data_IF_077683448034
#
_entry.id   IF_077683448034
#
_cell.length_a   1.000
_cell.length_b   1.000
_cell.length_c   1.000
_cell.angle_alpha   90.00
_cell.angle_beta   90.00
_cell.angle_gamma   90.00
#
_symmetry.space_group_name_H-M   'P 1'
#
loop_
_entity.id
_entity.type
_entity.pdbx_description
1 polymer ?
#
# COMPACT_ATOMS: atom_id res chain seq x y z
N UNK A 1 -18.52 -12.34 -4.71
CA UNK A 1 -17.83 -11.76 -3.47
C UNK A 1 -17.84 -10.33 -3.82
N UNK A 2 -17.89 -9.20 -3.48
CA UNK A 2 -18.00 -7.99 -3.72
C UNK A 2 -16.35 -7.52 -2.88
N UNK A 3 -16.26 -7.84 -1.67
CA UNK A 3 -14.94 -7.29 -1.10
C UNK A 3 -14.11 -8.78 -0.85
N UNK A 4 -12.74 -7.51 -0.73
CA UNK A 4 -11.86 -8.58 -1.00
C UNK A 4 -11.79 -9.41 0.14
N UNK A 5 -12.03 -9.57 1.40
CA UNK A 5 -11.79 -10.13 2.33
C UNK A 5 -12.22 -11.29 1.98
N UNK A 6 -13.35 -11.40 1.75
CA UNK A 6 -14.29 -12.53 1.23
C UNK A 6 -13.69 -13.28 0.09
N UNK A 7 -13.46 -12.78 -0.46
CA UNK A 7 -12.54 -13.15 -1.70
C UNK A 7 -10.96 -14.26 -1.08
N UNK A 8 -10.25 -13.46 -0.16
CA UNK A 8 -9.35 -13.89 0.46
C UNK A 8 -9.85 -15.52 1.30
N UNK A 9 -10.89 -14.90 2.44
CA UNK A 9 -11.37 -15.92 3.33
C UNK A 9 -11.58 -17.18 2.31
N UNK A 10 -12.60 -16.84 1.13
CA UNK A 10 -12.85 -18.05 0.44
C UNK A 10 -11.90 -18.81 -0.53
N UNK A 11 -10.64 -18.37 -0.58
CA UNK A 11 -9.46 -19.08 -1.87
C UNK A 11 -8.93 -19.47 -0.76
N UNK A 12 -8.30 -19.06 0.73
CA UNK A 12 -7.70 -19.81 1.14
C UNK A 12 -8.38 -20.89 2.41
N UNK A 13 -9.72 -21.08 2.44
CA UNK A 13 -10.50 -22.52 2.97
C UNK A 13 -11.00 -23.38 1.56
N UNK A 14 -10.33 -22.90 0.20
CA UNK A 14 -10.99 -23.40 -0.88
C UNK A 14 -10.70 -24.86 -0.98
N UNK A 15 -9.50 -25.41 -0.44
CA UNK A 15 -9.05 -27.14 -0.64
C UNK A 15 -9.11 -27.65 0.86
N UNK A 16 -9.66 -26.78 2.12
CA UNK A 16 -9.82 -27.24 3.42
C UNK A 16 -8.34 -27.00 4.24
N UNK A 17 -7.16 -26.29 3.65
CA UNK A 17 -6.33 -26.44 4.13
C UNK A 17 -6.08 -24.95 4.11
N UNK A 18 -6.95 -24.43 5.05
CA UNK A 18 -6.20 -22.52 5.55
C UNK A 18 -4.78 -22.52 6.16
N UNK A 19 -4.08 -21.47 5.45
CA UNK A 19 -2.76 -21.04 5.72
C UNK A 19 -2.39 -19.85 6.06
N UNK A 20 -3.39 -19.07 5.71
CA UNK A 20 -3.29 -17.60 6.26
C UNK A 20 -3.65 -17.29 7.92
N UNK A 21 -2.67 -16.97 8.23
CA UNK A 21 -3.21 -16.69 9.86
C UNK A 21 -3.86 -15.74 10.54
N UNK A 22 -4.52 -15.62 11.77
CA UNK A 22 -5.30 -14.47 12.47
C UNK A 22 -4.66 -13.35 12.34
N UNK A 23 -5.50 -12.23 11.97
CA UNK A 23 -4.75 -10.69 12.46
C UNK A 23 -4.57 -10.62 14.25
N UNK A 24 -3.25 -10.29 14.21
CA UNK A 24 -3.25 -9.67 15.83
C UNK A 24 -3.27 -8.29 16.07
N UNK A 25 -3.00 -7.05 14.58
CA UNK A 25 -2.40 -5.89 14.75
C UNK A 25 -3.36 -5.39 14.50
N UNK A 26 -4.58 -6.02 13.64
CA UNK A 26 -5.90 -5.07 13.04
C UNK A 26 -6.14 -3.19 13.50
N UNK A 27 -6.34 -3.38 14.73
CA UNK A 27 -6.71 -2.24 15.34
C UNK A 27 -5.04 -0.87 15.09
N UNK A 28 -3.94 -1.54 15.38
CA UNK A 28 -3.15 -0.61 15.03
C UNK A 28 -2.21 -0.32 13.97
N UNK A 29 -3.44 -1.42 12.45
CA UNK A 29 -3.18 -1.06 11.18
C UNK A 29 -4.11 0.20 10.99
N UNK A 30 -5.36 0.09 11.51
CA UNK A 30 -6.50 0.56 10.64
C UNK A 30 -6.27 2.44 11.50
N UNK A 31 -6.05 2.09 12.88
CA UNK A 31 -5.29 3.58 13.41
C UNK A 31 -4.04 4.52 12.27
N UNK A 32 -2.89 3.68 12.50
CA UNK A 32 -2.28 3.76 11.38
C UNK A 32 -2.74 4.62 10.00
N UNK A 33 -3.40 3.45 9.25
CA UNK A 33 -4.07 3.85 7.73
C UNK A 33 -4.66 4.76 8.04
N UNK A 34 -5.27 5.41 8.68
CA UNK A 34 -6.60 7.14 8.88
C UNK A 34 -5.60 8.03 8.68
N UNK A 35 -4.45 7.63 9.85
CA UNK A 35 -3.22 9.15 9.24
C UNK A 35 -2.62 8.98 8.08
N UNK A 36 -1.85 7.59 8.03
CA UNK A 36 -0.86 7.80 6.97
C UNK A 36 -1.26 7.91 5.46
N UNK A 37 -2.66 7.47 5.25
CA UNK A 37 -3.69 7.32 4.53
C UNK A 37 -4.27 8.82 3.79
N UNK A 38 -3.75 9.81 4.51
CA UNK A 38 -3.90 10.79 4.08
C UNK A 38 -2.42 11.64 3.01
N UNK A 39 -1.73 11.21 3.97
CA UNK A 39 -0.50 11.81 3.29
C UNK A 39 0.03 10.88 2.02
N UNK A 40 -0.70 9.79 1.89
CA UNK A 40 -0.51 8.55 1.42
C UNK A 40 -1.20 9.17 -0.31
N UNK A 41 -2.31 9.38 -0.04
CA UNK A 41 -3.24 8.77 -1.36
C UNK A 41 -2.58 10.75 -1.87
N UNK A 42 -2.01 11.91 -1.11
CA UNK A 42 -1.73 12.81 -1.85
C UNK A 42 -0.30 12.49 -3.08
N UNK A 43 -0.21 11.63 -2.58
CA UNK A 43 1.51 11.38 -2.92
C UNK A 43 1.25 10.04 -3.99
N UNK A 44 0.42 8.95 -3.93
CA UNK A 44 -0.01 8.14 -4.97
C UNK A 44 -0.75 8.04 -6.26
N UNK A 45 -1.72 9.18 -6.08
CA UNK A 45 -2.69 9.22 -6.73
C UNK A 45 -2.04 10.45 -8.40
N UNK A 46 -1.41 11.25 -7.94
CA UNK A 46 -0.74 12.02 -9.06
C UNK A 46 0.14 10.86 -9.59
N UNK A 47 1.25 10.06 -8.94
CA UNK A 47 2.11 9.50 -9.42
C UNK A 47 1.78 8.07 -10.44
N UNK A 48 0.38 7.74 -9.88
CA UNK A 48 0.19 6.55 -10.80
C UNK A 48 -0.39 6.99 -12.30
N UNK A 49 -0.47 8.26 -12.52
CA UNK A 49 -0.97 8.64 -13.45
C UNK A 49 0.22 9.29 -14.74
N UNK A 50 2.01 9.02 -13.45
CA UNK A 50 3.34 9.00 -14.45
C UNK A 50 3.83 7.89 -14.37
N UNK A 51 3.26 6.56 -14.19
CA UNK A 51 4.52 5.32 -14.54
C UNK A 51 2.60 4.55 -14.77
N UNK A 52 3.45 3.31 -16.23
CA UNK A 52 2.87 2.37 -17.03
C UNK A 52 2.32 1.64 -16.18
N UNK A 53 0.83 1.79 -16.01
CA UNK A 53 -0.13 0.71 -15.59
C UNK A 53 -1.37 0.29 -16.50
N UNK A 54 -1.58 -0.80 -16.22
CA UNK A 54 -2.50 -1.57 -17.36
C UNK A 54 -3.95 -1.27 -16.74
N UNK A 55 -4.22 -0.24 -15.71
CA UNK A 55 -5.58 0.57 -16.04
C UNK A 55 -5.81 1.63 -16.42
N UNK A 56 -4.80 1.80 -16.75
CA UNK A 56 -4.78 3.15 -17.11
C UNK A 56 -4.66 3.81 -18.69
N UNK A 57 -4.35 2.64 -19.49
CA UNK A 57 -4.21 2.68 -20.74
C UNK A 57 -5.42 3.27 -21.74
N UNK A 58 -6.13 3.82 -21.36
CA UNK A 58 -6.79 4.54 -21.84
C UNK A 58 -7.15 6.13 -21.36
N UNK A 59 -7.42 7.12 -22.13
CA UNK A 59 -7.94 8.55 -21.49
C UNK A 59 -9.04 8.77 -20.77
N UNK A 60 -9.83 7.74 -21.24
CA UNK A 60 -10.99 8.15 -20.55
C UNK A 60 -10.74 7.37 -18.80
N UNK A 61 -10.32 6.27 -18.48
CA UNK A 61 -9.75 5.82 -17.73
C UNK A 61 -8.83 6.81 -16.59
N UNK A 62 -7.86 7.51 -17.41
CA UNK A 62 -7.40 8.23 -16.71
C UNK A 62 -7.73 9.64 -16.13
N UNK A 63 -8.72 10.25 -17.31
CA UNK A 63 -9.69 11.41 -16.92
C UNK A 63 -10.71 10.57 -15.80
N UNK A 64 -11.44 10.15 -15.90
CA UNK A 64 -11.94 9.38 -14.38
C UNK A 64 -11.22 9.50 -13.72
N UNK A 65 -10.42 9.06 -13.36
CA UNK A 65 -9.67 8.26 -12.41
C UNK A 65 -8.98 9.97 -11.39
N UNK A 66 -8.32 10.66 -12.31
CA UNK A 66 -7.81 12.31 -11.92
C UNK A 66 -9.09 12.83 -11.52
N UNK A 67 -10.44 13.14 -12.08
CA UNK A 67 -11.54 13.90 -11.48
C UNK A 67 -11.91 12.99 -10.55
N UNK A 68 -12.15 12.03 -10.02
CA UNK A 68 -12.53 11.45 -8.79
C UNK A 68 -11.26 11.49 -7.94
N UNK A 69 -10.20 11.41 -8.26
CA UNK A 69 -9.33 11.22 -6.81
C UNK A 69 -9.03 12.79 -6.65
N UNK A 70 -9.00 13.26 -7.39
CA UNK A 70 -8.19 15.08 -6.79
C UNK A 70 -10.04 15.71 -6.08
N UNK A 71 -11.30 15.29 -6.37
CA UNK A 71 -12.20 15.41 -5.62
C UNK A 71 -12.26 15.00 -4.60
N UNK A 72 -11.59 13.35 -4.19
CA UNK A 72 -11.27 12.97 -2.82
C UNK A 72 -10.08 13.64 -2.03
N UNK A 73 -9.12 13.99 -2.63
CA UNK A 73 -8.03 14.66 -1.95
C UNK A 73 -8.14 15.76 -1.71
N UNK A 74 -9.21 16.31 -2.11
CA UNK A 74 -9.57 18.21 -2.46
C UNK A 74 -8.66 19.22 -2.92
N UNK A 75 -7.54 18.32 -3.90
CA UNK A 75 -7.06 19.41 -4.59
C UNK A 75 -6.12 18.56 -5.71
N UNK A 76 -5.74 19.51 -6.69
CA UNK A 76 -5.52 18.91 -8.08
C UNK A 76 -4.25 17.99 -7.86
N UNK A 77 -3.85 17.07 -9.04
CA UNK A 77 -3.02 16.15 -8.80
C UNK A 77 -1.48 16.93 -9.10
N UNK A 78 -1.61 18.65 -9.89
CA UNK A 78 -0.15 19.15 -9.53
C UNK A 78 0.02 19.70 -8.65
N UNK A 79 -1.15 20.36 -7.67
CA UNK A 79 -0.75 20.49 -6.46
C UNK A 79 -0.56 19.92 -5.66
N UNK A 80 -0.80 18.39 -5.63
CA UNK A 80 -0.48 17.32 -4.76
C UNK A 80 1.14 17.17 -5.03
N UNK A 81 1.25 16.93 -5.84
CA UNK A 81 2.86 16.80 -6.57
C UNK A 81 4.14 17.51 -5.87
N UNK A 82 3.45 19.28 -6.29
CA UNK A 82 4.01 20.56 -5.88
C UNK A 82 4.64 20.03 -4.74
N UNK A 83 3.67 19.73 -3.60
CA UNK A 83 3.57 19.65 -2.03
C UNK A 83 4.27 18.56 -1.38
N UNK A 84 4.98 17.37 -2.66
CA UNK A 84 5.51 16.00 -2.10
C UNK A 84 6.64 16.19 -0.86
N UNK A 85 7.06 17.01 -1.32
CA UNK A 85 8.32 16.92 0.06
C UNK A 85 7.65 17.19 1.49
N UNK A 86 6.75 18.02 1.91
CA UNK A 86 6.19 18.43 2.90
C UNK A 86 5.32 16.63 3.38
N UNK A 87 4.39 16.28 2.11
CA UNK A 87 3.80 14.90 2.69
C UNK A 87 4.75 13.74 2.72
N UNK A 88 5.60 13.87 1.89
CA UNK A 88 7.26 12.70 2.25
C UNK A 88 7.58 12.70 3.40
N UNK A 89 7.39 14.17 3.69
CA UNK A 89 8.47 14.09 5.74
C UNK A 89 7.31 13.76 6.42
N UNK A 90 5.64 14.13 6.31
CA UNK A 90 4.78 13.43 7.00
C UNK A 90 4.92 12.13 7.40
N UNK A 91 4.60 11.39 5.89
CA UNK A 91 4.73 10.24 5.88
C UNK A 91 5.88 8.97 6.44
N UNK A 92 7.42 9.74 6.29
CA UNK A 92 8.60 9.28 6.75
C UNK A 92 8.40 9.07 8.45
N UNK A 93 7.23 10.32 9.07
CA UNK A 93 7.42 9.59 10.16
C UNK A 93 6.76 9.02 10.64
N UNK A 94 5.32 8.43 10.48
CA UNK A 94 4.49 7.69 9.87
C UNK A 94 5.07 6.39 9.69
N UNK A 95 5.61 6.05 8.79
CA UNK A 95 6.47 4.63 8.32
C UNK A 95 7.37 3.96 9.63
N UNK A 96 8.07 5.20 10.41
CA UNK A 96 8.48 4.97 11.97
C UNK A 96 7.49 4.18 12.94
N UNK A 97 6.42 4.20 12.64
CA UNK A 97 5.28 3.83 13.86
C UNK A 97 5.19 2.58 13.70
N UNK A 98 5.45 1.82 12.86
CA UNK A 98 5.17 0.85 12.18
C UNK A 98 5.80 -0.71 12.61
N UNK A 99 6.69 0.20 13.79
CA UNK A 99 7.87 -0.84 14.88
C UNK A 99 7.40 -2.08 14.88
N UNK A 100 5.75 -2.34 14.91
CA UNK A 100 5.24 -3.49 15.13
C UNK A 100 5.13 -4.28 14.14
N UNK A 101 5.39 -4.59 12.84
CA UNK A 101 5.43 -5.36 11.92
C UNK A 101 6.28 -6.30 11.99
N UNK A 102 5.40 -7.96 12.29
CA UNK A 102 6.17 -9.18 12.40
C UNK A 102 6.66 -9.60 11.00
N UNK A 103 7.95 -9.52 10.97
CA UNK A 103 8.33 -10.01 9.13
C UNK A 103 7.59 -11.72 9.17
N UNK A 104 6.95 -11.40 8.17
CA UNK A 104 6.55 -12.97 7.45
C UNK A 104 7.61 -14.18 7.82
N UNK A 105 9.15 -14.22 7.87
CA UNK A 105 10.23 -14.95 8.59
C UNK A 105 10.56 -15.35 9.67
N UNK A 106 9.75 -14.21 10.64
CA UNK A 106 9.71 -14.76 11.80
C UNK A 106 8.46 -15.45 12.18
N UNK A 107 8.00 -15.63 11.27
CA UNK A 107 6.58 -16.42 11.53
C UNK A 107 6.60 -18.07 10.94
N UNK A 108 7.31 -18.67 10.37
CA UNK A 108 7.49 -19.40 9.27
C UNK A 108 7.33 -19.48 8.08
N UNK A 109 7.30 -18.14 7.71
CA UNK A 109 6.89 -17.66 6.27
C UNK A 109 5.61 -17.65 5.84
N UNK A 110 4.92 -17.87 6.48
CA UNK A 110 3.38 -17.63 6.05
C UNK A 110 3.01 -16.41 6.36
N UNK A 111 1.71 -15.87 5.87
CA UNK A 111 0.94 -14.66 5.69
C UNK A 111 -0.28 -14.67 6.92
N UNK A 112 -0.45 -13.59 7.21
CA UNK A 112 -1.69 -13.39 8.15
C UNK A 112 -2.64 -12.32 7.57
N UNK A 113 -4.02 -11.86 8.40
CA UNK A 113 -4.60 -11.06 7.78
C UNK A 113 -4.17 -9.75 7.99
N UNK A 114 -3.20 -9.55 8.90
CA UNK A 114 -2.88 -8.05 9.06
C UNK A 114 -1.82 -7.90 7.50
N UNK A 115 -1.02 -8.78 7.13
CA UNK A 115 -0.45 -8.50 5.84
C UNK A 115 -1.33 -7.99 5.08
N UNK A 116 -2.13 -9.04 4.37
CA UNK A 116 -3.25 -8.50 3.42
C UNK A 116 -3.87 -7.18 3.75
N UNK A 117 -4.03 -6.48 4.88
CA UNK A 117 -4.46 -5.55 5.14
C UNK A 117 -3.67 -4.30 5.00
N UNK A 118 -2.27 -4.68 5.31
CA UNK A 118 -1.26 -3.30 5.28
C UNK A 118 -0.17 -3.43 3.77
N UNK A 119 0.33 -4.56 3.28
CA UNK A 119 1.08 -4.85 2.57
C UNK A 119 -0.10 -4.09 1.28
N UNK A 120 -0.61 -3.76 1.00
CA UNK A 120 -1.25 -3.19 -0.38
C UNK A 120 -0.80 -1.44 -0.53
N UNK A 121 -1.21 -1.22 0.67
CA UNK A 121 -1.40 0.26 0.98
C UNK A 121 0.27 0.83 1.02
N UNK A 122 1.69 0.05 1.95
CA UNK A 122 2.55 -0.13 2.01
C UNK A 122 3.45 0.13 0.81
N UNK A 123 3.36 -1.33 -0.33
CA UNK A 123 3.73 -1.57 -1.67
C UNK A 123 3.27 -0.51 -2.74
N UNK A 124 1.86 0.31 -2.42
CA UNK A 124 1.42 1.62 -3.35
C UNK A 124 2.33 2.89 -3.04
N UNK A 125 3.35 2.87 -1.66
CA UNK A 125 3.87 4.11 -1.57
C UNK A 125 5.26 3.67 -1.97
N UNK A 126 5.64 2.45 -2.48
CA UNK A 126 7.17 2.29 -3.10
C UNK A 126 6.84 2.87 -4.61
N UNK A 127 5.90 3.45 -5.11
CA UNK A 127 5.78 4.81 -6.70
C UNK A 127 6.29 6.12 -6.13
N UNK A 128 6.61 5.98 -4.37
CA UNK A 128 7.03 7.53 -4.04
C UNK A 128 8.91 7.62 -3.80
N UNK A 129 9.00 8.74 -4.71
CA UNK A 129 10.43 8.42 -4.75
C UNK A 129 10.89 9.93 -3.77
N UNK A 130 12.16 8.93 -2.59
CA UNK A 130 12.74 9.49 -1.45
C UNK A 130 11.31 9.02 -0.48
N UNK A 131 10.76 8.64 -0.44
CA UNK A 131 10.22 7.99 1.04
C UNK A 131 11.35 7.03 1.42
N UNK A 132 11.55 7.52 2.69
CA UNK A 132 12.94 6.44 3.71
C UNK A 132 11.87 5.20 4.51
N UNK A 133 11.80 4.17 4.12
CA UNK A 133 11.50 2.97 4.55
C UNK A 133 12.41 3.07 6.16
N UNK A 134 11.68 2.36 7.12
CA UNK A 134 13.06 1.96 8.51
C UNK A 134 12.95 0.44 8.05
N UNK A 135 14.40 -0.37 8.51
CA UNK A 135 14.66 -1.43 7.62
C UNK A 135 13.81 -2.25 8.17
N UNK A 136 13.43 -2.60 9.41
CA UNK A 136 12.05 -3.59 9.66
C UNK A 136 11.03 -3.07 8.53
N UNK A 137 10.56 -2.15 8.23
CA UNK A 137 9.49 -2.42 6.98
C UNK A 137 10.08 -2.79 5.72
N UNK A 138 11.40 -2.23 5.04
CA UNK A 138 11.46 -2.64 4.05
C UNK A 138 11.95 -3.82 4.08
N UNK A 139 12.38 -4.40 4.99
CA UNK A 139 12.64 -5.96 5.00
C UNK A 139 11.13 -7.11 4.76
N UNK A 140 10.07 -6.00 5.47
CA UNK A 140 8.54 -6.78 5.25
C UNK A 140 8.16 -6.64 4.08
N UNK A 141 8.74 -5.58 3.36
CA UNK A 141 7.84 -5.26 1.86
C UNK A 141 8.49 -6.40 0.82
N UNK A 142 10.02 -5.83 1.29
CA UNK A 142 10.44 -7.61 0.36
C UNK A 142 10.21 -8.90 0.97
N UNK A 143 9.87 -9.80 1.80
CA UNK A 143 9.52 -10.82 2.13
C UNK A 143 8.12 -10.52 1.95
N UNK A 144 6.99 -10.37 1.78
CA UNK A 144 5.60 -10.10 1.24
C UNK A 144 5.76 -9.87 -0.24
N UNK A 145 6.77 -9.55 -0.78
CA UNK A 145 6.84 -9.36 -2.19
C UNK A 145 6.95 -10.55 -2.98
N UNK A 146 8.13 -11.52 -1.66
CA UNK A 146 9.10 -12.76 -2.53
C UNK A 146 7.34 -13.52 -2.32
N UNK A 147 7.24 -13.57 -1.09
CA UNK A 147 5.92 -14.99 -0.69
C UNK A 147 4.94 -14.67 -1.93
N UNK A 148 4.51 -13.14 -2.24
CA UNK A 148 3.02 -13.33 -3.36
C UNK A 148 3.41 -12.99 -4.53
N UNK A 149 4.58 -13.12 -4.82
CA UNK A 149 5.01 -12.81 -6.28
C UNK A 149 4.59 -11.50 -6.74
N UNK A 150 4.18 -10.62 -5.59
CA UNK A 150 3.46 -8.92 -5.98
C UNK A 150 4.92 -8.10 -6.25
N UNK A 151 5.18 -7.85 -7.33
CA UNK A 151 5.75 -6.49 -7.55
C UNK A 151 6.35 -5.52 -7.02
N UNK A 152 6.59 -4.84 -6.26
CA UNK A 152 6.86 -3.21 -5.76
C UNK A 152 7.30 -2.10 -7.03
N UNK A 153 7.24 -1.07 -6.76
CA UNK A 153 6.92 -0.21 -7.99
C UNK A 153 8.15 0.42 -7.30
N UNK A 154 9.48 0.25 -6.84
CA UNK A 154 10.52 0.91 -6.67
C UNK A 154 11.69 0.81 -8.07
N UNK A 155 11.60 0.17 -8.56
CA UNK A 155 11.58 0.16 -10.18
C UNK A 155 11.56 1.43 -11.47
N UNK A 156 10.33 1.94 -10.70
CA UNK A 156 9.48 3.06 -11.57
C UNK A 156 9.07 3.83 -10.79
N UNK A 157 9.47 3.95 -9.83
CA UNK A 157 9.50 5.34 -8.54
C UNK A 157 9.90 6.43 -9.06
N UNK A 158 8.79 7.39 -8.52
CA UNK A 158 8.86 9.56 -9.39
C UNK A 158 8.98 10.05 -8.13
#
# INVERSE_FOLDING_TARGET
MAESLDIVAFLDAFDGEPMVQNAEQGQRISAWMEVAGYYGSRLIYPRWMMIDLPEFQSEDAKAWFNSKKSAMIDMTFDDAFANSEEYIAKLNVELLKLDFLVLPSQRGNVLSYDDINIFPFLRNYTVVKGLRYPGNVRQYLDEVSALTSVKLYDAVAV
#
